data_IF_869475291380
#
_entry.id   IF_869475291380
#
_cell.length_a   1.000
_cell.length_b   1.000
_cell.length_c   1.000
_cell.angle_alpha   90.00
_cell.angle_beta   90.00
_cell.angle_gamma   90.00
#
_symmetry.space_group_name_H-M   'P 1'
#
loop_
_entity.id
_entity.type
_entity.pdbx_description
1 polymer ?
#
# COMPACT_ATOMS: atom_id res chain seq x y z
N UNK A 1 -12.74 -14.70 1.56
CA UNK A 1 -11.38 -15.30 1.19
C UNK A 1 -10.35 -14.06 1.30
N UNK A 2 -9.22 -14.47 1.82
CA UNK A 2 -8.23 -13.27 1.65
C UNK A 2 -7.70 -13.10 0.70
N UNK A 3 -6.74 -12.18 0.46
CA UNK A 3 -5.66 -11.85 -0.87
C UNK A 3 -5.17 -13.45 -1.16
N UNK A 4 -5.19 -13.50 -2.72
CA UNK A 4 -4.54 -14.82 -2.95
C UNK A 4 -3.06 -14.52 -3.59
N UNK A 5 -2.86 -13.81 -4.20
CA UNK A 5 -1.49 -13.35 -4.26
C UNK A 5 -0.68 -12.36 -3.62
N UNK A 6 -1.03 -12.38 -2.44
CA UNK A 6 -0.12 -11.59 -1.45
C UNK A 6 1.37 -11.03 -1.27
N UNK A 7 1.85 -9.62 -1.21
CA UNK A 7 3.33 -10.08 -1.71
C UNK A 7 4.01 -8.67 -1.51
N UNK A 8 5.22 -8.78 -2.17
CA UNK A 8 6.02 -7.44 -2.18
C UNK A 8 6.53 -7.13 -3.09
N UNK A 9 6.43 -6.58 -4.08
CA UNK A 9 7.22 -6.20 -5.42
C UNK A 9 8.53 -5.07 -5.06
N UNK A 10 9.59 -5.29 -5.62
CA UNK A 10 10.66 -4.68 -5.32
C UNK A 10 11.17 -4.28 -6.47
N UNK A 11 11.40 -2.99 -6.78
CA UNK A 11 11.43 -2.31 -8.25
C UNK A 11 12.13 -1.42 -8.22
N UNK A 12 12.37 -0.55 -9.46
CA UNK A 12 12.65 0.62 -10.02
C UNK A 12 11.03 1.25 -10.95
N UNK A 13 11.34 2.89 -10.05
CA UNK A 13 10.15 3.37 -10.92
C UNK A 13 10.35 4.33 -12.34
N UNK A 14 9.93 4.15 -13.19
CA UNK A 14 10.22 4.58 -14.39
C UNK A 14 9.23 5.85 -14.97
N UNK A 15 7.89 5.44 -14.38
CA UNK A 15 7.14 6.98 -15.04
C UNK A 15 5.83 6.55 -14.04
N UNK A 16 4.69 7.94 -14.11
CA UNK A 16 3.54 7.72 -13.06
C UNK A 16 3.05 8.50 -14.06
N UNK A 17 1.74 8.43 -13.44
CA UNK A 17 -0.02 9.24 -13.99
C UNK A 17 -0.97 9.26 -12.89
N UNK A 18 -1.29 10.06 -13.00
CA UNK A 18 -2.86 10.12 -12.04
C UNK A 18 -3.94 9.02 -12.38
N UNK A 19 -4.40 8.35 -11.68
CA UNK A 19 -6.07 7.74 -12.47
C UNK A 19 -7.15 8.16 -11.93
N UNK A 20 -8.21 7.71 -11.94
CA UNK A 20 -9.54 8.06 -11.09
C UNK A 20 -9.46 7.21 -9.71
N UNK A 21 -9.41 6.52 -9.71
CA UNK A 21 -9.53 5.83 -8.33
C UNK A 21 -8.12 5.27 -7.79
N UNK A 22 -7.01 5.53 -8.54
CA UNK A 22 -5.76 4.69 -8.32
C UNK A 22 -4.51 5.95 -9.24
N UNK A 23 -3.40 6.18 -8.18
CA UNK A 23 -2.40 6.63 -8.73
C UNK A 23 -1.67 5.70 -9.40
N UNK A 24 -0.85 5.82 -10.41
CA UNK A 24 -0.49 4.88 -11.30
C UNK A 24 1.12 4.71 -11.24
N UNK A 25 1.98 3.90 -11.08
CA UNK A 25 3.32 4.02 -11.37
C UNK A 25 3.88 2.97 -11.99
N UNK A 26 4.53 3.10 -13.03
CA UNK A 26 5.46 2.13 -13.84
C UNK A 26 6.43 2.34 -13.10
N UNK A 27 6.66 0.75 -13.21
CA UNK A 27 7.81 0.32 -12.70
C UNK A 27 8.95 -0.96 -13.38
N UNK A 28 9.79 -1.28 -13.24
CA UNK A 28 10.81 -1.84 -13.82
C UNK A 28 11.57 -2.30 -12.83
N UNK A 29 11.92 -4.05 -12.86
CA UNK A 29 12.63 -4.95 -12.54
C UNK A 29 13.84 -4.93 -12.47
N UNK A 30 15.26 -5.56 -12.23
CA UNK A 30 16.47 -5.79 -12.64
C UNK A 30 16.65 -6.71 -14.02
N UNK A 31 15.49 -7.29 -14.12
CA UNK A 31 15.66 -8.16 -16.24
C UNK A 31 14.48 -7.87 -16.67
N UNK A 32 14.72 -6.30 -16.48
CA UNK A 32 13.25 -5.51 -17.95
C UNK A 32 12.12 -5.56 -17.76
N UNK A 33 11.69 -6.76 -16.35
CA UNK A 33 10.10 -6.98 -16.88
C UNK A 33 9.35 -5.78 -15.90
N UNK A 34 7.90 -5.31 -16.64
CA UNK A 34 7.52 -4.09 -16.47
C UNK A 34 6.48 -4.89 -15.56
N UNK A 35 6.23 -3.85 -14.40
CA UNK A 35 4.68 -3.83 -13.78
C UNK A 35 4.58 -2.37 -13.60
N UNK A 36 2.84 -2.36 -12.93
CA UNK A 36 2.46 -1.26 -12.62
C UNK A 36 1.81 -1.52 -11.00
N UNK A 37 2.25 -0.51 -10.27
CA UNK A 37 1.72 -0.41 -9.12
C UNK A 37 0.40 1.23 -9.25
N UNK A 38 -0.53 -0.08 -8.86
CA UNK A 38 -1.91 0.50 -8.74
C UNK A 38 -2.36 1.35 -6.99
N UNK A 39 -1.86 2.48 -6.97
CA UNK A 39 -2.06 3.23 -5.68
C UNK A 39 -3.07 3.58 -5.03
N UNK A 40 -4.01 3.35 -4.60
CA UNK A 40 -5.50 3.45 -4.02
C UNK A 40 -5.45 4.98 -3.97
N UNK A 41 -5.97 5.97 -4.28
CA UNK A 41 -6.06 7.37 -3.88
C UNK A 41 -7.53 7.70 -3.48
N UNK A 42 -8.26 7.11 -3.66
CA UNK A 42 -9.84 6.83 -3.53
C UNK A 42 -10.85 5.90 -3.43
N UNK A 43 -11.71 5.94 -2.71
CA UNK A 43 -12.59 4.96 -2.59
C UNK A 43 -14.12 4.94 -3.22
N UNK A 44 -14.14 3.45 -3.60
CA UNK A 44 -15.32 3.64 -4.19
C UNK A 44 -16.85 3.88 -3.32
N UNK A 45 -16.64 3.62 -2.15
CA UNK A 45 -17.43 4.13 -1.08
C UNK A 45 -17.58 4.94 -0.57
N UNK A 46 -18.56 6.17 0.18
CA UNK A 46 -18.34 6.55 0.91
C UNK A 46 -18.15 6.96 2.41
N UNK A 47 -17.25 8.01 2.99
CA UNK A 47 -16.32 8.28 2.65
C UNK A 47 -15.37 8.21 1.45
N UNK A 48 -15.02 8.71 0.46
CA UNK A 48 -14.18 8.74 -0.65
C UNK A 48 -13.00 9.36 -0.61
N UNK A 49 -12.41 10.25 0.50
CA UNK A 49 -10.97 10.11 1.07
C UNK A 49 -10.32 9.03 1.60
N UNK A 50 -9.06 8.77 1.14
CA UNK A 50 -8.80 7.88 1.62
C UNK A 50 -7.78 8.46 3.30
N UNK A 51 -7.66 7.95 3.53
CA UNK A 51 -6.72 7.99 5.25
C UNK A 51 -5.17 7.51 4.52
N UNK A 52 -4.73 8.74 4.80
CA UNK A 52 -3.14 8.34 4.19
C UNK A 52 -2.02 8.94 5.45
N UNK A 53 -1.08 8.26 5.87
CA UNK A 53 0.41 8.67 6.42
C UNK A 53 1.37 8.49 5.74
N UNK A 54 2.03 9.12 5.91
CA UNK A 54 3.40 9.22 4.81
C UNK A 54 4.52 9.64 6.67
N UNK A 55 5.64 8.32 6.42
CA UNK A 55 6.75 8.31 7.74
C UNK A 55 8.13 8.99 6.65
N UNK A 56 8.64 9.63 6.98
CA UNK A 56 9.94 10.52 5.71
C UNK A 56 10.89 9.55 6.69
N UNK A 57 10.88 9.14 7.65
CA UNK A 57 12.24 8.18 8.58
C UNK A 57 11.77 7.11 9.03
N UNK A 58 11.02 6.11 7.98
CA UNK A 58 10.25 5.12 8.00
C UNK A 58 11.35 4.06 9.69
N UNK A 59 10.97 3.23 9.90
CA UNK A 59 11.81 2.36 11.15
C UNK A 59 11.33 1.18 10.93
N UNK A 60 11.93 -0.21 10.89
CA UNK A 60 11.22 -1.10 11.03
C UNK A 60 11.83 -1.99 11.53
N UNK A 61 11.52 -3.13 12.13
CA UNK A 61 12.44 -4.03 12.68
C UNK A 61 13.12 -4.83 12.01
N UNK A 62 12.41 -5.37 10.47
CA UNK A 62 12.93 -6.13 9.57
C UNK A 62 13.16 -5.44 8.46
N UNK A 63 13.24 -4.33 8.43
CA UNK A 63 13.95 -3.61 7.24
C UNK A 63 14.95 -4.02 6.48
N UNK A 64 15.93 -4.90 7.08
CA UNK A 64 17.21 -5.45 6.36
C UNK A 64 16.80 -6.68 5.80
N UNK A 65 15.71 -7.15 6.03
CA UNK A 65 15.35 -8.38 5.30
C UNK A 65 14.90 -7.95 3.78
N UNK A 66 14.45 -7.13 3.41
CA UNK A 66 13.87 -5.98 2.54
C UNK A 66 15.13 -5.61 1.33
N UNK A 67 15.99 -5.70 2.07
CA UNK A 67 17.49 -5.64 1.10
C UNK A 67 17.68 -6.48 -0.05
N UNK A 68 17.57 -8.05 0.59
CA UNK A 68 18.13 -8.92 0.49
C UNK A 68 17.26 -9.76 -0.64
N UNK A 69 16.06 -8.96 -0.89
CA UNK A 69 14.95 -9.51 -1.69
C UNK A 69 15.40 -9.16 -3.71
N UNK A 70 15.01 -10.31 -4.09
CA UNK A 70 15.58 -10.03 -5.44
C UNK A 70 14.87 -9.14 -5.98
N UNK A 71 14.89 -8.39 -7.06
CA UNK A 71 14.18 -7.57 -8.11
C UNK A 71 13.02 -8.10 -7.99
N UNK A 72 11.81 -7.60 -8.37
CA UNK A 72 10.74 -8.38 -9.09
C UNK A 72 9.75 -8.73 -8.14
N UNK A 73 8.78 -9.65 -8.07
CA UNK A 73 7.62 -9.91 -6.83
C UNK A 73 8.00 -10.54 -6.29
N UNK A 74 7.91 -10.71 -5.10
CA UNK A 74 8.21 -11.78 -4.18
C UNK A 74 6.61 -12.07 -3.31
N UNK A 75 6.31 -13.23 -3.38
CA UNK A 75 5.38 -13.64 -2.45
C UNK A 75 5.52 -14.18 -1.02
N UNK A 76 4.15 -13.40 -0.42
CA UNK A 76 4.93 -13.90 1.25
C UNK A 76 3.71 -14.79 1.17
N UNK A 77 3.94 -15.39 1.87
CA UNK A 77 3.19 -16.55 2.63
C UNK A 77 2.91 -16.91 4.09
N UNK A 78 2.16 -17.48 4.55
CA UNK A 78 1.72 -17.43 5.97
C UNK A 78 3.24 -17.78 6.58
N UNK A 79 3.89 -18.76 6.05
CA UNK A 79 5.52 -18.83 7.13
C UNK A 79 6.46 -17.85 7.31
N UNK A 80 6.36 -16.59 6.63
CA UNK A 80 6.85 -15.50 5.61
C UNK A 80 6.46 -14.12 6.55
N UNK A 81 5.64 -14.69 7.01
CA UNK A 81 4.81 -13.14 8.41
C UNK A 81 5.72 -12.46 8.89
N UNK A 82 6.92 -12.22 8.94
CA UNK A 82 7.83 -11.60 9.27
C UNK A 82 8.02 -10.10 8.48
N UNK A 83 7.76 -10.69 7.59
CA UNK A 83 7.69 -9.24 5.92
C UNK A 83 6.57 -9.07 5.68
N UNK A 84 5.21 -9.40 5.80
CA UNK A 84 4.22 -8.63 5.53
C UNK A 84 3.77 -7.66 6.45
N UNK A 85 3.20 -6.58 6.08
CA UNK A 85 2.83 -5.48 6.45
C UNK A 85 1.09 -6.13 7.58
N UNK A 86 1.01 -5.34 8.74
CA UNK A 86 0.03 -5.39 9.32
C UNK A 86 -0.16 -4.20 10.29
N UNK A 87 -1.44 -3.29 9.92
CA UNK A 87 -1.30 -1.64 10.66
C UNK A 87 -1.55 -1.63 11.98
N UNK A 88 -2.64 -3.02 12.41
CA UNK A 88 -2.93 -3.04 13.55
C UNK A 88 -2.07 -4.36 14.81
N UNK A 89 -1.33 -5.07 14.07
CA UNK A 89 -0.41 -5.76 15.07
C UNK A 89 1.20 -5.71 14.52
N UNK A 90 1.16 -4.99 13.59
CA UNK A 90 2.90 -4.82 13.09
C UNK A 90 3.50 -3.90 13.68
N UNK A 91 2.70 -2.98 14.33
CA UNK A 91 3.72 -1.82 14.97
C UNK A 91 4.37 -0.65 13.93
N UNK A 92 3.82 -0.61 12.75
CA UNK A 92 4.62 -0.07 12.00
C UNK A 92 4.31 1.28 11.83
N UNK A 93 3.27 1.95 12.34
CA UNK A 93 3.09 3.50 13.32
C UNK A 93 1.50 3.57 13.89
N UNK A 94 1.13 4.95 14.40
CA UNK A 94 0.01 4.89 15.31
C UNK A 94 -1.12 5.54 14.19
N UNK A 95 -2.07 4.59 14.40
CA UNK A 95 -3.32 4.80 13.80
C UNK A 95 -3.92 6.14 13.29
N UNK A 96 -3.78 7.19 14.33
CA UNK A 96 -4.36 8.36 14.77
C UNK A 96 -3.02 9.71 13.76
N UNK A 97 -2.52 9.04 13.49
CA UNK A 97 -1.49 10.06 12.58
C UNK A 97 -2.03 9.80 11.06
N UNK A 98 -3.17 9.06 10.76
CA UNK A 98 -3.66 9.29 9.17
C UNK A 98 -4.49 10.10 9.44
N UNK A 99 -4.33 10.70 8.41
CA UNK A 99 -5.40 11.98 7.97
C UNK A 99 -6.38 11.93 6.64
N UNK A 100 -7.55 11.96 6.23
CA UNK A 100 -8.44 11.77 5.46
C UNK A 100 -7.63 12.96 4.42
N UNK A 101 -7.92 12.32 3.18
CA UNK A 101 -7.58 13.16 2.08
C UNK A 101 -8.17 12.99 0.80
N UNK A 102 -9.20 14.27 0.20
CA UNK A 102 -9.75 13.67 -0.95
C UNK A 102 -8.43 13.69 -2.10
N UNK A 103 -8.37 12.36 -3.45
CA UNK A 103 -7.95 12.05 -4.37
C UNK A 103 -7.67 13.53 -5.07
N UNK A 104 -8.09 14.46 -5.41
CA UNK A 104 -7.69 15.91 -6.02
C UNK A 104 -8.48 16.93 -5.88
N UNK A 105 -7.78 18.04 -5.62
CA UNK A 105 -8.97 19.15 -5.38
C UNK A 105 -7.83 20.22 -5.86
N UNK A 106 -8.72 21.50 -6.07
CA UNK A 106 -7.99 22.62 -7.15
C UNK A 106 -7.06 23.20 -5.84
N UNK A 107 -5.91 23.27 -6.44
CA UNK A 107 -4.94 24.25 -5.33
C UNK A 107 -3.71 23.38 -5.25
N UNK A 108 -2.12 24.12 -5.03
CA UNK A 108 -1.16 23.15 -4.99
C UNK A 108 -1.25 22.71 -3.56
N UNK A 109 -0.19 21.24 -3.52
CA UNK A 109 0.25 20.23 -2.34
C UNK A 109 -1.03 20.33 -1.35
N UNK A 110 -2.26 20.33 -1.53
CA UNK A 110 -3.88 19.68 -1.14
C UNK A 110 -4.41 18.64 -1.38
N UNK A 111 -4.18 18.14 -1.94
CA UNK A 111 -4.32 16.47 -2.58
C UNK A 111 -3.81 15.52 -2.69
N UNK A 112 -4.10 13.91 -2.21
CA UNK A 112 -3.86 12.62 -2.00
C UNK A 112 -2.98 12.30 -3.29
N UNK A 113 -3.00 12.77 -4.74
CA UNK A 113 -2.24 12.39 -5.96
C UNK A 113 -0.97 13.28 -5.44
N UNK A 114 -1.10 14.45 -5.33
CA UNK A 114 0.01 15.38 -5.54
C UNK A 114 1.16 14.93 -3.94
N UNK A 115 0.81 14.49 -2.71
CA UNK A 115 1.22 14.31 -2.05
C UNK A 115 2.09 12.57 -2.50
N UNK A 116 1.38 11.99 -2.84
CA UNK A 116 2.14 10.73 -3.64
C UNK A 116 3.16 11.16 -4.97
N UNK A 117 2.70 11.48 -5.70
CA UNK A 117 3.30 11.90 -6.72
C UNK A 117 4.81 12.81 -6.51
N UNK A 118 4.61 13.40 -5.65
CA UNK A 118 5.94 14.08 -4.85
C UNK A 118 7.06 12.84 -4.71
N UNK A 119 6.76 11.97 -4.47
CA UNK A 119 7.37 10.88 -3.44
C UNK A 119 8.59 9.66 -4.68
N UNK A 120 6.66 9.36 -5.81
CA UNK A 120 7.14 8.90 -6.70
C UNK A 120 8.08 9.60 -7.62
N UNK A 121 8.00 10.96 -7.66
CA UNK A 121 8.76 11.62 -8.76
C UNK A 121 10.10 11.76 -8.29
N UNK A 122 10.30 12.00 -6.73
CA UNK A 122 11.70 11.79 -6.39
C UNK A 122 12.48 10.56 -6.46
N UNK A 123 11.58 9.70 -5.98
CA UNK A 123 12.03 8.11 -6.47
C UNK A 123 12.35 7.82 -7.85
N UNK A 124 11.67 8.00 -9.01
CA UNK A 124 11.98 8.10 -10.09
C UNK A 124 13.26 9.04 -10.17
N UNK A 125 13.42 10.15 -9.75
CA UNK A 125 14.49 11.34 -10.50
C UNK A 125 15.91 10.55 -9.71
N UNK A 126 15.74 10.16 -8.48
CA UNK A 126 16.98 9.45 -7.75
C UNK A 126 16.98 8.24 -8.13
N UNK A 127 16.33 7.40 -9.04
CA UNK A 127 16.40 5.95 -9.50
C UNK A 127 16.18 5.36 -8.15
N UNK A 128 15.40 5.33 -7.56
CA UNK A 128 15.50 4.98 -6.00
C UNK A 128 14.73 3.69 -5.99
N UNK A 129 14.49 2.07 -5.12
CA UNK A 129 14.21 1.37 -4.80
C UNK A 129 12.73 1.13 -4.09
N UNK A 130 11.49 1.21 -4.95
CA UNK A 130 10.07 1.00 -4.23
C UNK A 130 10.16 -0.46 -3.90
N UNK A 131 9.43 -0.92 -2.75
CA UNK A 131 8.86 -1.67 -2.14
C UNK A 131 7.62 -1.74 -2.21
N UNK A 132 6.57 -2.18 -3.08
CA UNK A 132 4.84 -2.16 -3.26
C UNK A 132 4.40 -3.15 -2.60
N UNK A 133 3.59 -3.40 -1.33
CA UNK A 133 2.73 -4.41 -1.00
C UNK A 133 1.33 -4.71 -1.38
N UNK A 134 1.23 -5.88 -1.33
CA UNK A 134 -0.68 -5.89 -2.26
C UNK A 134 -0.63 -7.12 -2.62
N UNK A 135 -1.74 -7.14 -3.33
CA UNK A 135 -2.00 -8.33 -4.47
C UNK A 135 -1.22 -7.95 -5.92
N UNK A 136 -0.58 -9.22 -6.31
CA UNK A 136 0.07 -9.50 -7.58
C UNK A 136 -1.47 -10.01 -8.94
N UNK A 137 -1.29 -8.75 -9.41
CA UNK A 137 -2.35 -9.44 -10.60
C UNK A 137 -1.13 -9.77 -12.09
N UNK A 138 -1.83 -10.90 -12.94
CA UNK A 138 -0.87 -10.74 -14.28
C UNK A 138 0.54 -12.00 -13.62
N UNK A 139 0.72 -11.95 -15.13
CA UNK A 139 1.13 -11.73 -16.02
C UNK A 139 -0.26 -11.97 -17.09
N UNK A 140 -0.56 -11.25 -17.92
CA UNK A 140 -2.49 -10.85 -18.20
C UNK A 140 -1.69 -11.15 -19.86
N UNK A 141 -2.39 -12.18 -20.61
CA UNK A 141 -2.73 -12.08 -22.51
C UNK A 141 -3.41 -10.88 -22.90
N UNK A 142 -2.83 -9.53 -22.26
CA UNK A 142 -3.14 -8.04 -22.89
C UNK A 142 -2.21 -7.21 -22.72
N UNK A 143 -2.02 -6.22 -23.45
CA UNK A 143 -1.44 -4.85 -23.06
C UNK A 143 -1.71 -4.42 -21.37
N UNK A 144 -0.75 -3.89 -20.63
CA UNK A 144 -1.29 -2.78 -19.45
C UNK A 144 -2.01 -1.63 -20.05
N UNK A 145 -3.16 -1.76 -19.05
CA UNK A 145 -4.35 -0.33 -19.84
C UNK A 145 -3.57 1.10 -19.76
N UNK A 146 -2.40 1.77 -18.89
CA UNK A 146 -1.99 2.67 -18.48
C UNK A 146 -0.96 3.03 -19.64
N UNK A 147 -0.11 1.98 -19.76
CA UNK A 147 1.48 2.25 -19.88
C UNK A 147 1.81 1.08 -21.01
N UNK A 148 0.58 0.62 -21.79
CA UNK A 148 0.89 -0.09 -22.72
C UNK A 148 1.57 -1.33 -23.10
N UNK A 149 2.29 -1.86 -21.86
CA UNK A 149 3.32 -2.74 -21.75
C UNK A 149 3.00 -3.93 -21.93
N UNK A 150 3.41 -5.26 -22.45
CA UNK A 150 3.19 -6.61 -22.77
C UNK A 150 4.12 -7.53 -22.00
N UNK A 151 3.66 -8.65 -21.70
CA UNK A 151 2.07 -8.51 -20.61
C UNK A 151 1.88 -7.55 -19.60
N UNK A 152 0.80 -7.60 -19.75
CA UNK A 152 -0.02 -6.37 -18.39
C UNK A 152 -0.30 -7.35 -16.93
N UNK A 153 0.65 -6.36 -15.84
CA UNK A 153 1.72 -7.15 -14.91
C UNK A 153 1.28 -5.91 -14.11
N UNK A 154 1.01 -6.48 -12.91
CA UNK A 154 1.31 -5.54 -11.93
C UNK A 154 0.74 -5.59 -10.22
N UNK A 155 0.64 -4.81 -9.15
CA UNK A 155 0.16 -5.15 -7.78
C UNK A 155 -0.94 -4.16 -7.51
N UNK A 156 -1.69 -4.42 -6.91
CA UNK A 156 -2.98 -3.58 -6.40
C UNK A 156 -3.40 -4.01 -4.93
N UNK A 157 -4.59 -3.41 -4.27
CA UNK A 157 -4.65 -3.49 -3.44
C UNK A 157 -3.44 -3.02 -1.91
N UNK A 158 -3.30 -1.90 -2.62
CA UNK A 158 -2.19 -1.02 -1.72
C UNK A 158 -2.95 -0.04 -0.77
N UNK A 159 -3.33 -0.51 0.45
CA UNK A 159 -4.26 -0.23 1.57
C UNK A 159 -4.47 -1.19 2.46
N UNK A 160 -4.52 -0.87 3.85
CA UNK A 160 -5.12 -1.76 4.97
C UNK A 160 -6.19 -2.94 4.30
N UNK A 161 -5.64 -3.77 4.01
CA UNK A 161 -6.60 -5.08 3.63
C UNK A 161 -7.47 -5.89 4.62
N UNK A 162 -7.89 -4.99 5.94
CA UNK A 162 -8.66 -5.74 6.99
C UNK A 162 -9.58 -4.52 7.60
N UNK A 163 -10.22 -5.28 8.26
CA UNK A 163 -11.33 -4.09 9.03
C UNK A 163 -12.65 -3.97 8.23
N UNK A 164 -12.96 -4.55 6.51
CA UNK A 164 -13.69 -3.93 5.87
C UNK A 164 -15.07 -5.08 5.83
N UNK A 165 -15.86 -4.27 5.81
CA UNK A 165 -17.66 -5.18 5.99
C UNK A 165 -18.20 -5.52 5.09
N UNK A 166 -19.22 -5.52 4.67
CA UNK A 166 -20.00 -6.28 3.61
C UNK A 166 -19.40 -6.76 2.48
N UNK A 167 -19.63 -6.49 1.28
CA UNK A 167 -18.93 -6.71 -0.02
C UNK A 167 -17.66 -6.72 0.03
N UNK A 168 -16.84 -5.77 1.14
CA UNK A 168 -15.58 -6.18 0.82
C UNK A 168 -14.31 -7.16 2.33
N UNK A 169 -16.09 -7.73 3.07
CA UNK A 169 -15.65 -8.52 4.18
C UNK A 169 -14.69 -9.84 3.67
N UNK A 170 -14.93 -9.79 2.82
CA UNK A 170 -13.76 -11.09 2.12
C UNK A 170 -12.87 -11.18 1.62
N UNK A 171 -12.33 -9.70 1.74
CA UNK A 171 -10.59 -9.27 1.03
C UNK A 171 -9.96 -9.17 2.33
N UNK A 172 -10.80 -9.42 3.62
CA UNK A 172 -9.88 -9.07 4.91
C UNK A 172 -9.36 -10.15 5.26
N UNK A 173 -7.94 -9.99 5.75
CA UNK A 173 -7.13 -11.26 6.22
C UNK A 173 -5.80 -10.52 7.41
N UNK A 174 -5.35 -10.57 8.52
CA UNK A 174 -4.17 -10.47 8.60
C UNK A 174 -2.92 -10.31 7.98
N UNK A 175 -1.81 -9.67 8.11
CA UNK A 175 -0.67 -9.50 7.81
C UNK A 175 -0.47 -9.90 6.49
N UNK A 176 -1.44 -8.74 5.92
CA UNK A 176 -1.95 -8.61 4.28
C UNK A 176 -2.15 -7.54 3.56
N UNK A 177 -1.77 -5.88 5.05
CA UNK A 177 -1.93 -4.99 4.77
C UNK A 177 -0.80 -4.22 3.75
N UNK A 178 -1.65 -3.17 2.49
CA UNK A 178 -0.84 -3.16 1.05
C UNK A 178 0.06 -1.87 2.09
N UNK A 179 0.76 -1.05 0.92
CA UNK A 179 1.47 0.16 1.40
C UNK A 179 2.66 0.04 0.40
N UNK A 180 3.61 1.13 0.31
CA UNK A 180 4.73 1.51 -0.18
C UNK A 180 6.03 1.76 0.47
N UNK A 181 7.05 1.10 0.25
CA UNK A 181 8.71 1.42 0.85
C UNK A 181 8.77 1.88 0.01
N UNK A 182 9.56 3.01 0.03
CA UNK A 182 10.86 3.97 -0.73
C UNK A 182 12.21 3.93 -0.17
N UNK A 183 13.19 3.03 -0.68
CA UNK A 183 14.41 3.03 -0.32
C UNK A 183 15.43 4.23 -0.86
N UNK A 184 15.85 5.24 -0.29
CA UNK A 184 16.75 5.96 -0.86
C UNK A 184 17.88 5.81 -0.67
N UNK A 185 18.67 5.08 -1.33
CA UNK A 185 20.30 4.08 -1.46
C UNK A 185 20.82 5.24 -1.26
N UNK A 186 21.20 6.67 -1.65
CA UNK A 186 22.12 7.45 -1.53
C UNK A 186 22.30 8.05 -0.39
N UNK A 187 21.32 8.46 0.45
CA UNK A 187 21.09 8.59 2.45
C UNK A 187 20.68 7.68 2.58
N UNK A 188 20.43 6.43 2.47
CA UNK A 188 19.90 5.17 3.35
C UNK A 188 18.99 5.50 4.08
N UNK A 189 17.98 6.08 3.64
CA UNK A 189 16.63 7.01 3.97
C UNK A 189 16.04 5.70 3.86
N UNK A 190 14.67 5.68 4.20
CA UNK A 190 13.44 4.65 4.05
C UNK A 190 12.04 5.79 4.24
N UNK A 191 11.54 5.93 3.57
CA UNK A 191 10.20 6.09 3.45
C UNK A 191 8.95 5.90 3.32
N UNK A 192 7.99 5.71 4.21
CA UNK A 192 6.61 4.44 4.30
C UNK A 192 5.14 5.21 4.00
N UNK A 193 4.44 5.02 3.19
CA UNK A 193 3.42 5.45 2.63
C UNK A 193 2.07 4.23 3.24
N UNK A 194 1.45 5.05 3.88
CA UNK A 194 0.32 3.63 4.22
C UNK A 194 -0.92 4.54 4.23
N UNK A 195 -2.07 3.44 3.58
CA UNK A 195 -3.24 4.15 3.49
C UNK A 195 -4.05 3.24 3.57
N UNK A 196 -4.90 3.96 4.11
CA UNK A 196 -6.81 2.91 4.41
C UNK A 196 -8.04 3.87 4.16
N UNK A 197 -8.98 2.75 3.78
CA UNK A 197 -9.93 3.43 3.96
C UNK A 197 -11.24 3.96 5.08
N UNK A 198 -11.71 5.21 4.72
CA UNK A 198 -12.22 5.48 6.26
C UNK A 198 -13.69 4.62 6.17
N UNK A 199 -14.30 3.87 5.44
CA UNK A 199 -14.95 2.49 6.45
C UNK A 199 -14.05 1.65 7.30
N UNK A 200 -13.15 1.44 6.74
CA UNK A 200 -12.37 -0.22 7.97
C UNK A 200 -12.31 0.48 9.36
N UNK A 201 -12.68 -0.36 10.23
CA UNK A 201 -12.49 -1.00 11.23
C UNK A 201 -11.27 -1.43 11.71
N UNK A 202 -10.67 0.02 12.69
CA UNK A 202 -9.02 -0.54 13.24
C UNK A 202 -9.13 -1.52 14.29
N UNK A 203 -10.16 -2.56 14.72
CA UNK A 203 -10.81 -3.26 16.02
C UNK A 203 -10.89 -4.93 14.92
N UNK A 204 -9.92 -5.45 15.02
CA UNK A 204 -10.24 -7.30 13.82
C UNK A 204 -9.93 -8.29 14.62
N UNK A 205 -10.82 -9.16 14.30
CA UNK A 205 -10.15 -10.34 14.99
C UNK A 205 -8.95 -11.20 14.29
N UNK A 206 -8.27 -12.23 14.04
CA UNK A 206 -7.67 -13.44 13.74
C UNK A 206 -7.18 -13.70 12.36
N UNK A 207 -8.84 -13.19 12.01
CA UNK A 207 -9.29 -13.45 10.63
C UNK A 207 -9.07 -12.20 9.53
N UNK A 208 -9.10 -11.11 10.08
CA UNK A 208 -8.83 -9.61 9.66
C UNK A 208 -10.54 -8.96 9.58
N UNK A 209 -11.68 -9.80 10.58
CA UNK A 209 -12.92 -9.26 10.40
C UNK A 209 -13.50 -7.86 11.54
N UNK A 210 -14.00 -7.03 11.24
CA UNK A 210 -13.87 -5.83 12.42
C UNK A 210 -14.94 -6.61 13.22
N UNK A 211 -14.27 -6.82 14.76
CA UNK A 211 -14.87 -6.98 15.73
C UNK A 211 -16.01 -5.89 16.22
N UNK A 212 -15.88 -4.67 15.86
CA UNK A 212 -16.20 -3.02 16.24
C UNK A 212 -17.39 -2.66 14.84
N UNK A 213 -17.92 -1.86 14.72
CA UNK A 213 -17.94 -1.05 13.85
C UNK A 213 -17.08 -0.14 13.86
N UNK A 214 -17.28 0.49 12.20
CA UNK A 214 -15.84 1.77 12.19
C UNK A 214 -16.18 3.18 13.02
N UNK A 215 -17.51 3.49 13.24
CA UNK A 215 -18.26 4.19 13.99
C UNK A 215 -17.80 4.00 15.58
N UNK A 216 -17.62 2.91 15.94
CA UNK A 216 -16.76 2.37 17.22
C UNK A 216 -15.49 2.61 17.56
N UNK A 217 -14.77 2.09 16.24
CA UNK A 217 -13.56 1.67 16.37
C UNK A 217 -12.82 2.00 14.82
N UNK A 218 -12.40 3.25 14.63
CA UNK A 218 -11.78 4.05 13.57
C UNK A 218 -10.59 4.25 13.83
N UNK A 219 -9.49 4.70 12.98
CA UNK A 219 -7.86 5.19 12.97
C UNK A 219 -7.65 6.31 14.36
N UNK A 220 -8.65 7.18 14.91
CA UNK A 220 -8.46 8.11 16.06
C UNK A 220 -8.77 6.87 17.64
N UNK A 221 -9.65 6.32 17.33
CA UNK A 221 -9.91 5.43 18.70
C UNK A 221 -9.12 3.93 18.89
N UNK A 222 -8.97 3.62 17.97
CA UNK A 222 -8.82 2.67 17.84
C UNK A 222 -7.36 1.61 18.83
N UNK A 223 -6.95 2.58 20.00
CA UNK A 223 -6.30 2.21 20.94
C UNK A 223 -7.75 1.23 22.12
N UNK A 224 -8.92 1.69 22.45
CA UNK A 224 -9.81 1.31 23.14
C UNK A 224 -10.12 -0.76 22.97
N UNK A 225 -9.24 -1.28 22.24
CA UNK A 225 -9.37 -2.49 22.15
C UNK A 225 -8.19 -3.77 21.59
N UNK A 226 -7.05 -2.64 22.18
CA UNK A 226 -5.77 -3.65 22.44
C UNK A 226 -6.12 -4.11 24.08
N UNK A 227 -6.87 -4.92 24.09
CA UNK A 227 -6.90 -5.88 25.54
C UNK A 227 -5.85 -6.89 25.31
N UNK A 228 -5.07 -6.44 26.40
CA UNK A 228 -3.87 -7.45 26.49
C UNK A 228 -4.45 -9.36 26.35
#
# INVERSE_FOLDING_TARGET
>A
MSLKNYGVLKAKAINSQMGKFHYQVLVKDENDVKYRIAINVKSEEYPSEVLYFINEDFKWKNIDKFLKLKSGFTEIQSNSLNMALDYIRGDLFESSKMIPLASRVTGPDNDLNEKIDFYIKKAIGTESVIYAYGEKWGPENKSDKYFKFEPGNGIHDIHMNQGSTDNWKKDNGIWQDGGILIYFEKTNRWVGIFLAFQSQSWCTCDNGNAIKPVSECNHINSKACRNK
#
